data_IF_564950296062
#
_entry.id   IF_564950296062
#
_cell.length_a   1.000
_cell.length_b   1.000
_cell.length_c   1.000
_cell.angle_alpha   90.00
_cell.angle_beta   90.00
_cell.angle_gamma   90.00
#
_symmetry.space_group_name_H-M   'P 1'
#
loop_
_entity.id
_entity.type
_entity.pdbx_description
1 polymer ?
#
# COMPACT_ATOMS: atom_id res chain seq x y z
N UNK A 1 9.43 0.65 -7.89
CA UNK A 1 8.31 0.46 -9.22
C UNK A 1 8.29 -0.70 -9.59
N UNK A 2 7.61 -2.00 -9.44
CA UNK A 2 7.58 -3.35 -9.92
C UNK A 2 8.00 -3.66 -11.17
N UNK A 3 8.73 -4.40 -11.65
CA UNK A 3 9.25 -4.65 -12.89
C UNK A 3 7.84 -5.46 -13.13
N UNK A 4 7.30 -5.11 -14.34
CA UNK A 4 5.73 -5.79 -15.12
C UNK A 4 6.79 -6.52 -16.23
N UNK A 5 6.28 -8.10 -16.11
CA UNK A 5 6.79 -9.24 -17.04
C UNK A 5 5.94 -8.79 -18.41
N UNK A 6 6.49 -8.66 -19.68
CA UNK A 6 6.66 -8.23 -20.88
C UNK A 6 5.36 -8.51 -21.57
N UNK A 7 4.94 -10.61 -21.09
CA UNK A 7 3.74 -10.85 -21.50
C UNK A 7 2.53 -10.08 -20.62
N UNK A 8 2.71 -9.57 -19.37
CA UNK A 8 2.01 -9.16 -18.58
C UNK A 8 1.37 -7.82 -19.18
N UNK A 9 2.51 -7.02 -19.41
CA UNK A 9 2.47 -5.46 -20.10
C UNK A 9 1.79 -5.67 -21.32
N UNK A 10 2.08 -6.81 -22.80
CA UNK A 10 1.63 -6.59 -23.36
C UNK A 10 0.06 -7.09 -23.47
N UNK A 11 -0.56 -8.16 -22.42
CA UNK A 11 -1.97 -8.55 -22.13
C UNK A 11 -2.94 -7.03 -21.83
N UNK A 12 -2.09 -6.45 -20.65
CA UNK A 12 -2.76 -5.20 -20.51
C UNK A 12 -2.69 -4.07 -21.19
N UNK A 13 -1.94 -3.59 -22.19
CA UNK A 13 -2.20 -2.87 -23.21
C UNK A 13 -3.37 -3.51 -24.31
N UNK A 14 -3.39 -5.16 -24.86
CA UNK A 14 -4.59 -5.24 -25.79
C UNK A 14 -5.62 -4.97 -24.76
N UNK A 15 -5.57 -5.70 -23.61
CA UNK A 15 -6.91 -5.72 -22.70
C UNK A 15 -7.98 -4.22 -22.47
N UNK A 16 -6.73 -3.41 -21.90
CA UNK A 16 -7.31 -1.85 -21.65
C UNK A 16 -8.07 -1.48 -23.29
N UNK A 17 -7.83 -1.61 -23.99
CA UNK A 17 -7.88 -1.25 -25.59
C UNK A 17 -8.92 -1.83 -26.04
N UNK A 18 -8.89 -3.19 -25.53
CA UNK A 18 -10.65 -4.31 -25.88
C UNK A 18 -12.02 -3.75 -24.83
N UNK A 19 -11.67 -3.53 -23.48
CA UNK A 19 -12.07 -3.31 -22.18
C UNK A 19 -12.96 -1.64 -22.30
N UNK A 20 -12.36 -1.10 -22.59
CA UNK A 20 -12.61 0.96 -22.50
C UNK A 20 -14.07 1.21 -23.54
N UNK A 21 -13.90 0.66 -25.11
CA UNK A 21 -15.43 0.40 -25.70
C UNK A 21 -16.29 -0.60 -25.55
N UNK A 22 -16.51 -1.71 -24.31
CA UNK A 22 -17.14 -2.81 -23.93
C UNK A 22 -17.80 -1.68 -22.58
N UNK A 23 -17.14 -0.87 -21.93
CA UNK A 23 -17.67 -0.27 -20.95
C UNK A 23 -18.58 0.87 -21.14
N UNK A 24 -17.78 1.48 -22.32
CA UNK A 24 -18.65 2.63 -22.58
C UNK A 24 -19.62 2.15 -22.96
N UNK A 25 -19.64 1.43 -23.60
CA UNK A 25 -21.40 0.41 -24.37
C UNK A 25 -22.06 0.43 -23.41
N UNK A 26 -21.88 -0.05 -22.69
CA UNK A 26 -22.42 -1.10 -21.33
C UNK A 26 -22.75 0.69 -20.12
N UNK A 27 -22.13 1.26 -20.35
CA UNK A 27 -22.43 2.61 -19.39
C UNK A 27 -23.85 3.54 -20.37
N UNK A 28 -23.58 2.97 -21.89
CA UNK A 28 -24.50 3.98 -22.44
C UNK A 28 -25.68 3.84 -22.79
N UNK A 29 -26.04 2.41 -22.27
CA UNK A 29 -26.79 1.61 -21.67
C UNK A 29 -27.53 1.22 -20.34
N UNK A 30 -26.70 1.91 -19.74
CA UNK A 30 -27.21 2.05 -18.01
C UNK A 30 -27.13 0.47 -17.88
N UNK A 31 -26.76 -0.57 -17.98
CA UNK A 31 -26.76 -1.55 -17.68
C UNK A 31 -26.63 -1.39 -16.38
N UNK A 32 -27.45 -2.88 -15.50
CA UNK A 32 -27.71 -2.99 -14.25
C UNK A 32 -26.00 -4.27 -13.38
N UNK A 33 -26.53 -4.04 -12.20
CA UNK A 33 -25.63 -4.38 -11.79
C UNK A 33 -25.25 -6.08 -11.61
N UNK A 34 -25.88 -6.99 -12.19
CA UNK A 34 -25.57 -8.25 -12.99
C UNK A 34 -25.08 -8.45 -13.43
N UNK A 35 -25.33 -7.53 -14.63
CA UNK A 35 -25.02 -7.34 -16.36
C UNK A 35 -23.26 -6.95 -15.58
N UNK A 36 -22.84 -6.01 -14.98
CA UNK A 36 -22.08 -5.09 -14.72
C UNK A 36 -21.18 -5.97 -13.86
N UNK A 37 -21.34 -6.80 -13.15
CA UNK A 37 -20.94 -8.08 -12.85
C UNK A 37 -20.17 -9.13 -13.89
N UNK A 38 -20.86 -9.44 -15.06
CA UNK A 38 -20.64 -10.49 -16.20
C UNK A 38 -19.18 -9.71 -16.37
N UNK A 39 -19.64 -8.44 -17.05
CA UNK A 39 -18.37 -7.49 -17.47
C UNK A 39 -16.93 -7.69 -16.81
N UNK A 40 -17.05 -6.72 -15.34
CA UNK A 40 -15.99 -7.74 -14.15
C UNK A 40 -15.62 -8.76 -14.13
N UNK A 41 -16.35 -10.18 -14.13
CA UNK A 41 -15.63 -11.49 -14.32
C UNK A 41 -14.91 -11.55 -15.74
N UNK A 42 -15.17 -11.23 -16.57
CA UNK A 42 -14.52 -11.01 -17.79
C UNK A 42 -13.44 -10.30 -17.76
N UNK A 43 -13.22 -8.94 -17.26
CA UNK A 43 -11.88 -8.13 -16.90
C UNK A 43 -11.11 -9.22 -15.73
N UNK A 44 -11.62 -9.79 -14.55
CA UNK A 44 -10.38 -10.28 -14.33
C UNK A 44 -9.95 -12.16 -14.58
N UNK A 45 -10.61 -12.50 -15.54
CA UNK A 45 -10.05 -13.31 -16.68
C UNK A 45 -8.79 -12.59 -17.47
N UNK A 46 -9.36 -11.59 -18.35
CA UNK A 46 -8.42 -10.83 -19.32
C UNK A 46 -7.78 -10.47 -18.89
N UNK A 47 -8.07 -9.28 -18.40
CA UNK A 47 -7.16 -7.96 -17.19
C UNK A 47 -6.29 -8.79 -16.70
N UNK A 48 -6.59 -9.04 -15.79
CA UNK A 48 -5.74 -9.50 -14.21
C UNK A 48 -5.54 -10.65 -14.00
N UNK A 49 -6.01 -11.90 -15.37
CA UNK A 49 -4.98 -13.12 -15.56
C UNK A 49 -5.55 -14.27 -14.15
N UNK A 50 -6.95 -14.25 -13.67
CA UNK A 50 -7.33 -15.12 -12.91
C UNK A 50 -8.09 -16.28 -13.57
N UNK A 51 -7.99 -17.28 -13.08
CA UNK A 51 -9.04 -18.35 -14.03
C UNK A 51 -9.89 -17.88 -13.36
N UNK A 52 -11.41 -17.88 -14.13
CA UNK A 52 -12.46 -17.58 -14.06
C UNK A 52 -12.99 -18.44 -13.29
N UNK A 53 -13.35 -20.03 -13.14
CA UNK A 53 -13.51 -21.18 -13.08
C UNK A 53 -13.24 -21.50 -11.63
N UNK A 54 -11.80 -21.46 -11.35
CA UNK A 54 -11.15 -21.66 -10.25
C UNK A 54 -10.63 -20.80 -9.06
N UNK A 55 -10.84 -19.87 -9.55
CA UNK A 55 -9.73 -18.47 -8.74
C UNK A 55 -11.07 -17.41 -8.80
N UNK A 56 -12.15 -17.05 -9.54
CA UNK A 56 -13.21 -16.02 -9.21
C UNK A 56 -14.17 -16.90 -8.65
N UNK A 57 -14.79 -16.89 -8.02
CA UNK A 57 -16.39 -17.39 -7.23
C UNK A 57 -16.76 -16.68 -6.93
N UNK A 58 -18.10 -16.85 -7.35
CA UNK A 58 -19.32 -15.60 -6.68
C UNK A 58 -20.04 -16.29 -5.12
N UNK A 59 -19.28 -15.44 -4.25
CA UNK A 59 -19.78 -15.93 -3.03
C UNK A 59 -20.63 -16.36 -2.02
N UNK A 60 -21.09 -17.41 -1.22
CA UNK A 60 -22.53 -17.65 -1.07
C UNK A 60 -23.05 -16.74 0.40
N UNK A 61 -24.35 -16.89 0.84
CA UNK A 61 -24.86 -16.62 1.87
C UNK A 61 -24.56 -17.14 2.77
N UNK A 62 -24.09 -15.96 4.09
CA UNK A 62 -23.99 -16.57 5.08
C UNK A 62 -24.53 -15.31 6.25
N UNK A 63 -25.54 -15.18 6.39
CA UNK A 63 -26.03 -14.32 7.82
C UNK A 63 -26.54 -13.16 7.39
N UNK A 64 -27.02 -12.83 5.83
CA UNK A 64 -27.57 -11.63 5.32
C UNK A 64 -26.35 -10.28 4.96
N UNK A 65 -24.57 -10.68 4.46
CA UNK A 65 -23.98 -9.88 4.13
C UNK A 65 -23.13 -10.50 2.93
N UNK A 66 -23.85 -10.03 1.83
CA UNK A 66 -23.05 -10.81 0.57
C UNK A 66 -22.12 -9.45 -0.16
N UNK A 67 -20.71 -10.09 -0.68
CA UNK A 67 -19.66 -8.94 -2.05
C UNK A 67 -20.37 -10.21 -3.26
N UNK A 68 -20.24 -9.70 -4.24
CA UNK A 68 -20.34 -10.00 -5.49
C UNK A 68 -19.54 -10.95 -6.16
N UNK A 69 -18.23 -10.80 -5.99
CA UNK A 69 -17.23 -11.46 -6.00
C UNK A 69 -15.85 -12.08 -5.00
N UNK A 70 -15.47 -12.92 -5.17
CA UNK A 70 -13.97 -12.92 -4.36
C UNK A 70 -13.17 -13.90 -5.56
N UNK A 71 -11.70 -13.45 -5.03
CA UNK A 71 -10.54 -13.93 -5.69
C UNK A 71 -9.91 -15.03 -4.61
N UNK A 72 -9.60 -15.84 -5.15
CA UNK A 72 -8.59 -16.95 -4.71
C UNK A 72 -8.01 -17.21 -5.24
N UNK A 73 -6.67 -17.65 -4.87
CA UNK A 73 -4.96 -18.20 -5.17
C UNK A 73 -5.20 -19.49 -4.40
N UNK A 74 -4.66 -20.51 -4.92
CA UNK A 74 -4.64 -21.83 -4.38
C UNK A 74 -5.01 -21.99 -3.16
N UNK A 75 -6.68 -22.23 -3.25
CA UNK A 75 -8.08 -21.63 -2.38
C UNK A 75 -8.18 -20.91 -1.39
N UNK A 76 -7.01 -20.43 -1.32
CA UNK A 76 -7.06 -19.12 0.03
C UNK A 76 -7.27 -17.87 -0.55
N UNK A 77 -8.68 -17.30 0.41
CA UNK A 77 -9.12 -16.26 0.01
C UNK A 77 -8.30 -14.84 -0.47
N UNK A 78 -8.40 -14.19 -1.27
CA UNK A 78 -7.28 -12.76 -1.55
C UNK A 78 -7.67 -11.53 -1.51
N UNK A 79 -8.60 -11.41 -2.13
CA UNK A 79 -9.82 -10.26 -2.10
C UNK A 79 -11.12 -10.93 -2.19
N UNK A 80 -11.80 -9.66 -1.55
CA UNK A 80 -13.72 -9.68 -1.72
C UNK A 80 -13.81 -8.05 -2.83
N UNK A 81 -14.66 -8.44 -3.48
CA UNK A 81 -15.16 -7.40 -4.61
C UNK A 81 -16.86 -7.43 -4.26
N UNK A 82 -16.47 -6.08 -4.10
CA UNK A 82 -18.17 -5.36 -4.14
C UNK A 82 -18.39 -4.64 -5.48
N UNK A 83 -19.47 -5.07 -6.27
CA UNK A 83 -19.48 -4.62 -7.72
C UNK A 83 -21.17 -3.12 -7.56
N UNK A 84 -20.99 -2.69 -8.24
CA UNK A 84 -22.41 -1.96 -8.84
C UNK A 84 -22.51 -1.72 -10.07
N UNK A 85 -23.88 -1.20 -10.05
CA UNK A 85 -24.03 -0.71 -11.86
C UNK A 85 -22.97 -0.28 -12.19
N UNK A 86 -23.04 0.14 -13.29
CA UNK A 86 -21.97 0.86 -14.05
C UNK A 86 -22.28 2.09 -14.51
N UNK A 87 -23.16 2.57 -14.19
CA UNK A 87 -24.11 3.69 -13.75
C UNK A 87 -23.64 4.79 -12.53
N UNK A 88 -23.57 3.72 -11.90
CA UNK A 88 -23.38 4.38 -10.21
C UNK A 88 -22.19 4.84 -9.14
N UNK A 89 -22.24 6.42 -9.40
CA UNK A 89 -21.06 6.71 -7.94
C UNK A 89 -20.71 5.98 -7.46
N UNK A 90 -19.42 5.17 -7.04
CA UNK A 90 -18.76 4.59 -5.66
C UNK A 90 -18.92 5.71 -4.37
N UNK A 91 -19.12 5.67 -3.56
CA UNK A 91 -18.77 5.88 -2.17
C UNK A 91 -18.46 5.19 -1.19
N UNK A 92 -17.48 5.72 0.10
CA UNK A 92 -16.95 4.80 0.53
C UNK A 92 -18.35 4.35 1.55
N UNK A 93 -19.13 4.39 2.14
CA UNK A 93 -20.37 3.78 2.44
C UNK A 93 -20.50 2.40 1.66
N UNK A 94 -20.71 2.36 0.18
CA UNK A 94 -20.43 1.06 -0.30
C UNK A 94 -19.43 -0.24 -0.23
N UNK A 95 -18.50 0.36 0.54
CA UNK A 95 -17.47 -0.48 0.86
C UNK A 95 -17.37 -1.27 2.33
N UNK A 96 -18.26 -0.63 3.20
CA UNK A 96 -18.25 -0.64 4.43
C UNK A 96 -18.36 -2.63 4.67
N UNK A 97 -19.70 -2.66 4.50
CA UNK A 97 -20.58 -4.21 4.50
C UNK A 97 -19.47 -5.30 3.82
N UNK A 98 -18.49 -4.81 2.53
CA UNK A 98 -17.37 -5.60 2.36
C UNK A 98 -16.09 -5.77 3.42
N UNK A 99 -15.82 -4.34 3.87
CA UNK A 99 -14.28 -4.82 4.77
C UNK A 99 -14.83 -5.45 6.02
N UNK A 100 -16.17 -5.43 6.63
CA UNK A 100 -16.47 -5.78 7.71
C UNK A 100 -16.53 -7.30 7.52
N UNK A 101 -17.11 -8.08 6.37
CA UNK A 101 -16.74 -9.11 5.57
C UNK A 101 -15.22 -10.01 5.49
N UNK A 102 -14.37 -8.86 5.00
CA UNK A 102 -13.18 -9.24 4.90
C UNK A 102 -12.19 -9.63 5.87
N UNK A 103 -12.36 -8.89 6.79
CA UNK A 103 -12.13 -8.46 8.46
C UNK A 103 -12.35 -10.08 8.95
N UNK A 104 -13.74 -10.28 8.98
CA UNK A 104 -14.09 -11.68 9.56
C UNK A 104 -13.33 -13.03 8.87
N UNK A 105 -13.26 -12.90 7.77
CA UNK A 105 -12.60 -13.69 6.86
C UNK A 105 -11.05 -14.12 6.73
N UNK A 106 -10.47 -12.92 7.90
CA UNK A 106 -8.93 -12.76 7.56
C UNK A 106 -8.48 -12.06 6.18
N UNK A 107 -9.16 -11.76 5.38
CA UNK A 107 -8.98 -11.02 4.03
C UNK A 107 -8.39 -9.49 4.05
N UNK A 108 -7.17 -9.34 3.66
CA UNK A 108 -6.40 -7.87 3.70
C UNK A 108 -7.37 -7.22 3.34
N UNK A 109 -7.81 -7.37 1.97
CA UNK A 109 -8.04 -6.53 0.46
C UNK A 109 -9.51 -6.33 0.31
N UNK A 110 -10.13 -5.33 -0.05
CA UNK A 110 -11.18 -5.22 -0.56
C UNK A 110 -11.58 -4.27 -1.51
N UNK A 111 -12.31 -4.83 -3.33
CA UNK A 111 -12.08 -3.78 -4.12
C UNK A 111 -13.67 -2.97 -4.27
N UNK A 112 -13.74 -2.47 -4.39
CA UNK A 112 -15.04 -2.09 -4.89
C UNK A 112 -14.81 -1.35 -6.57
N UNK A 113 -16.38 -1.74 -7.44
CA UNK A 113 -16.01 -1.35 -8.57
C UNK A 113 -17.52 -1.06 -9.31
N UNK A 114 -17.04 -0.49 -10.42
CA UNK A 114 -18.64 -0.46 -10.97
C UNK A 114 -17.65 -0.77 -12.59
N UNK A 115 -16.61 -1.18 -13.25
CA UNK A 115 -16.18 -1.91 -14.23
C UNK A 115 -15.58 -0.40 -14.51
N UNK A 116 -16.06 0.82 -14.44
CA UNK A 116 -14.97 2.18 -14.65
C UNK A 116 -14.39 2.20 -13.83
N UNK A 117 -14.99 2.57 -12.61
CA UNK A 117 -13.86 2.73 -11.04
C UNK A 117 -13.41 1.77 -10.49
N UNK A 118 -12.09 1.46 -10.20
CA UNK A 118 -11.90 0.19 -9.33
C UNK A 118 -11.30 1.11 -8.37
N UNK A 119 -11.47 0.68 -7.59
CA UNK A 119 -11.02 1.56 -5.91
C UNK A 119 -10.50 0.22 -4.88
N UNK A 120 -9.52 0.52 -4.31
CA UNK A 120 -8.72 -0.35 -3.79
C UNK A 120 -8.60 -0.41 -2.30
N UNK A 121 -9.10 -0.86 -1.80
CA UNK A 121 -8.94 -0.85 0.30
C UNK A 121 -8.28 -1.58 0.85
N UNK A 122 -7.60 -1.04 1.62
CA UNK A 122 -6.96 -2.66 2.65
C UNK A 122 -7.70 -2.59 4.02
N UNK A 123 -7.76 -3.52 4.31
CA UNK A 123 -8.57 -3.55 5.84
C UNK A 123 -7.65 -3.39 6.72
N UNK A 124 -8.07 -2.45 7.82
CA UNK A 124 -7.16 -1.85 9.46
C UNK A 124 -8.12 -2.71 10.18
N UNK A 125 -7.31 -3.88 10.92
CA UNK A 125 -7.42 -4.44 11.68
C UNK A 125 -7.27 -4.04 13.07
N UNK A 126 -8.44 -2.32 13.00
CA UNK A 126 -8.44 -1.98 14.22
C UNK A 126 -9.71 -2.48 15.60
N UNK A 127 -9.52 -2.15 16.32
CA UNK A 127 -11.32 -1.55 16.68
C UNK A 127 -11.75 -0.46 17.34
N UNK A 128 -12.58 0.25 16.61
CA UNK A 128 -13.22 -0.87 15.67
C UNK A 128 -12.33 -0.72 14.02
N UNK A 129 -12.93 -2.17 13.32
CA UNK A 129 -12.46 -2.07 11.90
C UNK A 129 -12.24 -0.74 11.19
N UNK A 130 -11.37 -0.75 10.51
CA UNK A 130 -11.24 0.21 9.55
C UNK A 130 -10.78 0.17 8.55
N UNK A 131 -10.40 0.91 7.57
CA UNK A 131 -10.06 0.88 5.95
C UNK A 131 -9.45 2.27 5.33
N UNK A 132 -8.19 1.82 4.80
CA UNK A 132 -7.66 2.94 4.05
C UNK A 132 -7.73 2.20 1.89
N UNK A 133 -8.60 3.47 1.66
CA UNK A 133 -8.56 3.52 -0.16
C UNK A 133 -6.47 3.42 -0.39
N UNK A 134 -6.25 2.74 -1.18
CA UNK A 134 -4.74 2.12 -1.77
C UNK A 134 -4.87 2.91 -2.75
N UNK A 135 -5.50 1.93 -3.64
CA UNK A 135 -5.65 2.57 -5.05
C UNK A 135 -7.34 2.97 -5.90
N UNK A 136 -7.24 3.94 -6.65
CA UNK A 136 -8.34 4.53 -6.97
C UNK A 136 -8.37 4.61 -8.91
N UNK A 137 -8.37 3.88 -9.96
CA UNK A 137 -8.56 3.90 -10.96
C UNK A 137 -9.27 3.94 -11.42
N UNK A 138 -9.31 5.44 -12.50
CA UNK A 138 -10.51 5.46 -13.91
C UNK A 138 -9.81 4.07 -14.94
N UNK A 139 -10.38 3.48 -15.14
CA UNK A 139 -10.10 2.53 -16.46
C UNK A 139 -10.13 3.31 -17.79
N UNK A 140 -11.39 3.67 -17.96
CA UNK A 140 -11.36 4.53 -19.08
C UNK A 140 -10.59 5.90 -19.25
N UNK A 141 -9.79 6.14 -18.46
CA UNK A 141 -9.16 7.09 -18.43
C UNK A 141 -7.12 6.45 -18.72
N UNK A 142 -7.32 5.20 -18.89
CA UNK A 142 -5.89 4.13 -18.84
C UNK A 142 -5.28 4.55 -20.04
N UNK A 143 -4.14 4.87 -20.57
CA UNK A 143 -3.29 4.95 -21.51
C UNK A 143 -2.51 3.45 -21.29
N UNK A 144 -2.46 3.05 -22.53
CA UNK A 144 -2.30 1.25 -22.87
C UNK A 144 -0.77 1.65 -23.09
N UNK A 145 -0.30 2.81 -23.61
CA UNK A 145 1.17 2.68 -23.68
C UNK A 145 1.94 3.51 -22.56
N UNK A 146 1.22 3.80 -21.69
CA UNK A 146 1.85 4.81 -20.04
C UNK A 146 1.96 3.14 -19.41
N UNK A 147 3.88 3.33 -18.94
CA UNK A 147 4.41 2.36 -17.88
C UNK A 147 3.67 2.42 -16.65
N UNK A 148 3.44 3.84 -16.35
CA UNK A 148 2.92 3.91 -15.00
C UNK A 148 1.14 2.90 -14.90
N UNK A 149 0.36 3.59 -15.88
CA UNK A 149 -1.26 3.02 -15.72
C UNK A 149 -0.75 1.90 -16.17
N UNK A 150 0.07 0.85 -16.73
CA UNK A 150 0.30 -0.50 -16.60
C UNK A 150 0.57 -0.93 -14.97
N UNK A 151 1.92 -0.16 -14.16
CA UNK A 151 1.75 -0.90 -13.46
C UNK A 151 0.98 -0.43 -12.93
N UNK A 152 -0.39 0.56 -12.32
CA UNK A 152 -1.35 0.41 -11.34
C UNK A 152 -2.40 -0.89 -11.85
N UNK A 153 -2.43 -1.36 -12.77
CA UNK A 153 -3.24 -2.28 -13.24
C UNK A 153 -2.38 -3.99 -12.80
N UNK A 154 -0.72 -3.85 -12.76
CA UNK A 154 -0.27 -4.47 -12.44
C UNK A 154 -0.43 -5.33 -10.75
N UNK A 155 -0.91 -3.86 -9.93
CA UNK A 155 -0.73 -4.59 -8.98
C UNK A 155 -2.18 -5.26 -8.41
N UNK A 156 -3.22 -5.54 -9.03
CA UNK A 156 -4.24 -6.45 -8.79
C UNK A 156 -4.20 -7.93 -9.96
N UNK A 157 -3.01 -7.53 -10.67
CA UNK A 157 -2.91 -9.36 -11.54
C UNK A 157 -2.42 -10.17 -10.76
N UNK A 158 -2.72 -11.29 -11.08
CA UNK A 158 -2.51 -12.81 -10.38
C UNK A 158 -1.21 -12.51 -9.91
N UNK A 159 -0.28 -12.31 -11.06
CA UNK A 159 1.44 -12.21 -11.08
C UNK A 159 2.18 -11.28 -9.78
N UNK A 160 0.84 -10.10 -9.91
CA UNK A 160 1.65 -8.88 -8.84
C UNK A 160 1.15 -9.57 -7.57
N UNK A 161 0.33 -10.18 -7.39
CA UNK A 161 -0.55 -10.72 -6.38
C UNK A 161 0.50 -11.35 -5.45
N UNK A 162 1.04 -12.76 -6.61
CA UNK A 162 1.64 -13.76 -6.26
C UNK A 162 2.86 -13.40 -5.38
N UNK A 163 3.26 -12.22 -5.96
CA UNK A 163 4.84 -11.25 -5.12
C UNK A 163 4.50 -10.24 -4.97
N UNK A 164 3.26 -10.55 -3.94
CA UNK A 164 3.03 -9.05 -3.09
C UNK A 164 2.98 -7.86 -3.10
N UNK A 165 3.23 -7.35 -4.54
CA UNK A 165 3.05 -6.00 -5.17
C UNK A 165 2.22 -5.17 -4.48
N UNK A 166 1.47 -5.47 -4.73
CA UNK A 166 0.08 -4.71 -3.49
C UNK A 166 0.66 -3.93 -2.68
N UNK A 167 1.06 -5.14 -1.62
CA UNK A 167 1.51 -4.88 -0.09
C UNK A 167 2.85 -3.53 -0.01
N UNK A 168 3.89 -4.39 -0.84
CA UNK A 168 4.75 -3.85 -1.42
C UNK A 168 4.60 -2.12 -1.51
N UNK A 169 3.44 -1.85 -2.79
CA UNK A 169 3.17 -1.09 -2.88
C UNK A 169 2.27 0.17 -1.71
N UNK A 170 1.83 -0.56 -1.19
CA UNK A 170 1.55 0.32 0.07
C UNK A 170 1.85 0.61 1.03
N UNK A 171 3.22 -0.16 1.45
CA UNK A 171 4.51 0.29 2.15
C UNK A 171 5.14 1.39 2.00
N UNK A 172 5.73 0.98 0.37
CA UNK A 172 6.17 2.25 -0.04
C UNK A 172 5.38 3.74 -0.32
N UNK A 173 3.86 3.33 -0.54
CA UNK A 173 2.91 4.65 -0.56
C UNK A 173 3.41 5.45 1.09
N UNK A 174 2.92 4.63 2.12
CA UNK A 174 3.27 4.79 3.73
C UNK A 174 4.31 5.33 4.04
N UNK A 175 5.49 4.64 3.57
CA UNK A 175 6.73 5.08 3.88
C UNK A 175 6.77 7.03 3.13
N UNK A 176 6.54 7.01 1.73
CA UNK A 176 6.08 8.39 1.32
C UNK A 176 5.20 9.33 1.81
N UNK A 177 4.58 8.80 2.55
CA UNK A 177 3.21 9.58 2.94
C UNK A 177 3.85 10.63 3.66
N UNK A 178 3.37 12.17 3.29
CA UNK A 178 3.79 13.84 4.01
C UNK A 178 4.40 13.24 5.91
N UNK A 179 3.40 12.51 6.61
CA UNK A 179 3.29 12.25 8.01
C UNK A 179 4.88 11.49 8.18
N UNK A 180 4.99 10.06 7.28
CA UNK A 180 6.15 9.59 7.56
C UNK A 180 7.54 10.46 7.48
N UNK A 181 7.52 11.58 6.48
CA UNK A 181 8.54 12.41 5.93
C UNK A 181 8.76 12.90 6.92
N UNK A 182 7.67 13.72 7.28
CA UNK A 182 7.76 14.93 8.35
C UNK A 182 8.24 14.59 9.56
N UNK A 183 7.85 13.77 9.71
CA UNK A 183 7.87 12.52 11.15
C UNK A 183 10.15 12.21 10.90
N UNK A 184 10.14 11.82 9.81
CA UNK A 184 11.38 11.15 9.98
C UNK A 184 12.31 12.47 9.86
N UNK A 185 12.01 13.75 9.28
CA UNK A 185 12.46 14.98 9.51
C UNK A 185 12.90 15.45 10.68
N UNK A 186 12.18 14.99 11.19
CA UNK A 186 12.67 15.41 13.12
C UNK A 186 13.21 14.57 14.07
N UNK A 187 13.64 13.68 13.24
CA UNK A 187 14.79 12.73 14.24
C UNK A 187 16.06 12.77 14.15
N UNK A 188 16.68 12.75 15.42
CA UNK A 188 17.89 13.19 15.82
C UNK A 188 19.01 12.82 14.82
N UNK A 189 18.80 11.65 13.93
CA UNK A 189 20.17 10.82 13.00
C UNK A 189 20.05 12.45 11.78
N UNK A 190 18.50 12.36 11.73
CA UNK A 190 18.35 13.84 10.19
C UNK A 190 18.74 14.78 10.58
N UNK A 191 17.87 15.50 12.00
CA UNK A 191 18.48 16.93 12.17
C UNK A 191 20.14 16.91 12.60
N UNK A 192 21.06 15.96 12.50
CA UNK A 192 22.43 15.72 12.67
C UNK A 192 22.98 15.99 11.81
N UNK A 193 22.22 15.49 10.47
CA UNK A 193 22.84 15.35 9.40
C UNK A 193 22.63 16.69 9.00
N UNK A 194 21.32 17.89 8.95
CA UNK A 194 20.70 18.74 8.44
C UNK A 194 22.02 19.92 9.41
N UNK A 195 22.64 19.62 10.40
CA UNK A 195 23.10 20.44 11.20
C UNK A 195 24.92 20.24 10.53
N UNK A 196 25.05 19.34 10.39
CA UNK A 196 26.14 18.80 9.86
C UNK A 196 26.32 19.83 8.46
N UNK A 197 25.28 19.69 7.45
CA UNK A 197 25.52 20.23 6.19
C UNK A 197 25.71 21.74 6.66
N UNK A 198 24.55 22.57 7.50
CA UNK A 198 24.81 23.82 7.13
C UNK A 198 26.15 24.26 8.45
N UNK A 199 26.52 23.56 9.18
CA UNK A 199 28.02 23.77 9.53
C UNK A 199 29.02 24.13 8.41
N UNK A 200 28.83 23.53 7.11
CA UNK A 200 30.12 23.33 6.02
C UNK A 200 29.65 24.41 5.50
N UNK A 201 28.09 25.17 5.50
CA UNK A 201 27.56 25.86 4.40
C UNK A 201 28.01 27.39 5.60
N UNK A 202 28.26 27.12 6.67
CA UNK A 202 28.13 28.47 7.71
C UNK A 202 29.63 27.94 8.91
N UNK A 203 30.77 28.07 8.71
CA UNK A 203 31.78 27.17 9.60
C UNK A 203 31.25 27.83 11.22
N UNK A 204 31.37 29.40 11.61
CA UNK A 204 31.21 30.46 12.24
C UNK A 204 29.98 30.37 13.43
N UNK A 205 28.97 30.12 12.69
CA UNK A 205 27.56 29.82 13.35
C UNK A 205 27.66 28.59 14.13
N UNK A 206 26.98 28.82 15.20
CA UNK A 206 26.85 27.49 16.24
C UNK A 206 25.60 27.25 16.09
N UNK A 207 25.60 26.11 15.74
CA UNK A 207 23.96 25.40 15.16
C UNK A 207 23.93 24.36 16.36
N UNK A 208 22.68 24.44 16.69
CA UNK A 208 21.80 23.33 17.48
C UNK A 208 21.03 22.64 16.90
N UNK A 209 20.99 21.38 17.11
CA UNK A 209 19.56 20.61 16.76
C UNK A 209 18.39 20.96 17.24
N UNK A 210 17.59 21.45 18.39
CA UNK A 210 16.66 21.98 18.68
C UNK A 210 16.01 23.06 18.18
N UNK A 211 17.12 24.03 17.91
CA UNK A 211 16.90 25.35 16.80
C UNK A 211 16.38 24.59 15.33
N UNK A 212 17.14 23.80 15.42
CA UNK A 212 16.81 22.88 13.65
C UNK A 212 15.47 22.63 13.49
N UNK A 213 15.15 22.04 15.26
CA UNK A 213 13.77 21.09 15.08
C UNK A 213 12.91 22.05 14.93
N UNK A 214 12.79 23.18 15.60
CA UNK A 214 12.05 24.58 15.77
C UNK A 214 11.49 24.65 14.57
N UNK A 215 12.41 25.31 14.03
CA UNK A 215 12.29 25.74 12.32
C UNK A 215 11.37 24.87 11.28
N UNK A 216 11.84 23.37 11.47
CA UNK A 216 11.41 22.61 10.70
C UNK A 216 9.91 22.66 11.08
N UNK A 217 9.84 22.54 12.38
CA UNK A 217 8.20 22.47 12.99
C UNK A 217 7.22 23.59 12.77
N UNK A 218 8.09 24.48 12.95
CA UNK A 218 7.42 25.48 13.36
C UNK A 218 7.08 26.61 11.78
N UNK A 219 7.88 26.29 11.22
CA UNK A 219 8.55 27.70 9.59
C UNK A 219 8.34 26.49 8.19
N UNK A 220 8.59 25.18 8.42
CA UNK A 220 9.18 24.75 7.22
C UNK A 220 7.69 23.76 7.16
N UNK A 221 7.52 22.72 7.83
CA UNK A 221 7.02 21.42 7.95
C UNK A 221 5.55 21.92 7.80
N UNK A 222 4.11 22.06 7.25
CA UNK A 222 2.47 22.25 7.39
C UNK A 222 2.28 21.63 8.43
N UNK A 223 1.40 22.74 9.25
CA UNK A 223 0.66 21.83 10.33
C UNK A 223 0.22 20.36 10.30
N UNK A 224 -0.60 20.39 9.35
CA UNK A 224 -1.61 19.45 8.92
C UNK A 224 -0.45 18.04 8.68
N UNK A 225 0.52 18.37 8.64
CA UNK A 225 1.59 17.06 8.73
C UNK A 225 1.56 16.55 10.18
N UNK A 226 1.47 17.54 11.10
CA UNK A 226 2.12 17.21 12.37
C UNK A 226 1.27 16.98 13.26
N UNK A 227 0.15 17.37 13.17
CA UNK A 227 -1.14 17.23 13.71
C UNK A 227 -1.98 15.66 13.15
N UNK A 228 -2.67 15.28 14.02
CA UNK A 228 -3.64 13.91 13.65
C UNK A 228 -3.28 12.67 13.36
N UNK A 229 -4.12 12.00 13.50
CA UNK A 229 -3.91 10.07 13.84
C UNK A 229 -2.85 9.79 13.09
N UNK A 230 -2.74 9.82 11.63
CA UNK A 230 -1.70 9.58 10.59
C UNK A 230 -0.45 9.91 11.46
N UNK A 231 -0.70 11.53 11.76
CA UNK A 231 0.99 12.29 12.18
C UNK A 231 1.34 11.50 13.31
N UNK A 232 0.57 10.71 14.62
CA UNK A 232 1.05 10.16 15.41
C UNK A 232 1.19 8.51 15.43
N UNK A 233 0.24 7.95 14.35
CA UNK A 233 0.97 6.60 13.66
C UNK A 233 2.44 6.71 13.18
N UNK A 234 2.66 7.40 11.97
CA UNK A 234 4.40 7.59 11.72
C UNK A 234 5.22 8.10 12.85
N UNK A 235 4.97 8.86 13.78
CA UNK A 235 6.14 9.00 15.16
C UNK A 235 6.05 7.64 15.44
N UNK A 236 4.75 6.96 15.99
CA UNK A 236 5.16 5.89 16.41
C UNK A 236 5.81 4.20 15.92
N UNK A 237 5.43 4.49 14.65
CA UNK A 237 6.28 3.72 13.56
C UNK A 237 7.70 3.85 13.86
N UNK A 238 8.14 5.11 13.46
CA UNK A 238 9.16 5.53 13.57
C UNK A 238 10.16 5.29 14.59
N UNK A 239 9.30 5.68 15.88
CA UNK A 239 10.03 5.36 17.48
C UNK A 239 10.40 4.15 17.14
N UNK A 240 9.65 2.99 17.04
CA UNK A 240 9.28 1.51 17.34
C UNK A 240 10.35 1.10 16.22
N UNK A 241 10.84 1.61 15.49
CA UNK A 241 11.77 1.23 14.56
C UNK A 241 12.89 1.38 14.77
N UNK A 242 13.26 2.67 15.22
CA UNK A 242 14.04 2.63 15.68
C UNK A 242 14.65 1.99 16.87
N UNK A 243 13.92 1.86 17.94
CA UNK A 243 14.17 1.39 19.34
C UNK A 243 14.75 -0.60 18.66
N UNK A 244 14.08 -1.06 17.58
CA UNK A 244 14.57 -2.03 17.23
C UNK A 244 15.85 -2.28 16.93
N UNK A 245 16.51 -1.01 16.07
CA UNK A 245 17.54 -0.93 15.24
C UNK A 245 18.34 -1.08 16.38
N UNK A 246 17.90 -0.30 17.92
CA UNK A 246 18.74 0.14 18.69
C UNK A 246 19.31 -1.96 19.80
N UNK A 247 18.02 -2.16 19.67
CA UNK A 247 17.82 -3.48 20.25
C UNK A 247 19.15 -4.52 19.98
N UNK A 248 18.82 -4.45 17.96
CA UNK A 248 19.69 -5.36 16.97
C UNK A 248 21.48 -5.14 17.52
N UNK A 249 21.80 -3.64 17.25
CA UNK A 249 23.25 -3.01 17.16
C UNK A 249 23.44 -3.65 19.12
N UNK A 250 22.81 -3.60 19.74
CA UNK A 250 23.46 -4.03 21.66
C UNK A 250 23.42 -5.15 21.18
N UNK A 251 22.85 -5.71 20.88
CA UNK A 251 22.87 -7.85 20.62
C UNK A 251 23.89 -8.19 19.84
N UNK A 252 24.46 -7.46 18.66
CA UNK A 252 25.55 -7.71 17.67
C UNK A 252 26.71 -7.23 18.98
N UNK A 253 26.70 -6.09 19.69
CA UNK A 253 27.82 -5.94 20.90
C UNK A 253 28.38 -6.80 21.72
N UNK A 254 27.03 -7.07 22.07
CA UNK A 254 27.37 -8.41 23.18
C UNK A 254 28.10 -9.80 22.53
N UNK A 255 27.59 -9.91 20.97
CA UNK A 255 27.46 -11.28 20.39
C UNK A 255 29.54 -11.15 20.48
N UNK A 256 29.80 -9.86 19.83
CA UNK A 256 31.13 -9.56 19.43
C UNK A 256 32.12 -9.73 20.67
N UNK A 257 31.78 -9.29 21.66
CA UNK A 257 32.57 -9.32 22.94
C UNK A 257 32.48 -10.28 23.67
N UNK A 258 31.29 -11.34 23.50
CA UNK A 258 31.73 -12.73 23.78
C UNK A 258 32.51 -13.43 23.04
N UNK A 259 33.34 -13.47 21.63
CA UNK A 259 34.12 -13.78 20.76
C UNK A 259 35.09 -13.62 21.06
N UNK A 260 35.77 -12.25 21.54
CA UNK A 260 37.54 -11.78 21.29
C UNK A 260 38.04 -12.69 22.96
N UNK A 261 38.70 -13.47 23.30
CA UNK A 261 39.48 -13.76 24.47
C UNK A 261 40.21 -12.83 24.83
N UNK A 262 39.74 -12.60 26.16
CA UNK A 262 40.93 -12.03 26.78
C UNK A 262 41.99 -12.47 26.62
N UNK A 263 42.93 -11.09 25.99
CA UNK A 263 44.33 -11.39 25.82
C UNK A 263 44.90 -10.96 26.98
N UNK A 264 45.19 -11.85 28.01
CA UNK A 264 45.67 -11.64 29.38
C UNK A 264 47.04 -11.55 29.31
N UNK A 265 47.78 -10.06 29.17
CA UNK A 265 49.39 -9.81 29.35
C UNK A 265 49.51 -10.24 30.70
N UNK A 266 50.49 -11.42 30.47
CA UNK A 266 51.65 -11.48 31.41
C UNK A 266 52.74 -11.43 31.10
N UNK A 267 53.20 -9.85 31.53
CA UNK A 267 54.22 -9.20 31.34
C UNK A 267 54.98 -10.39 32.52
N UNK A 268 55.91 -10.87 31.28
CA UNK A 268 57.40 -11.58 32.33
C UNK A 268 58.03 -10.90 32.53
N UNK A 269 58.25 -10.43 33.40
CA UNK A 269 59.52 -9.53 34.09
C UNK A 269 60.82 -10.59 34.35
N UNK A 270 61.87 -10.80 33.29
CA UNK A 270 63.00 -11.03 34.33
C UNK A 270 63.88 -10.93 32.85
#
# INVERSE_FOLDING_TARGET
MANIPKRVAERLAATIKRFQPVLADARKRDVGEADTVTIIKDMLADVFGYDKYAEVTSEYAIRGTYCDLATRIDGILQALIEVKAIGLDLKDAHVKQAVDYAANQGAEWVLLTNGLRWRVYRVVFAKPIDHELVVDIDFCALNPRSDADLELLYLWCKEGWVRSVLGEYHNQRQALSRFFVGAMLQTDPVLEVVRRELRRVSPDVRIDVEQIRAVLVDEVIKREVLDGEKADEARKKIARSAAKALRAAAQRKDEKAAIEPAETGESISE
#
